data_IF_838971788778
#
_entry.id   IF_838971788778
#
_cell.length_a   1.000
_cell.length_b   1.000
_cell.length_c   1.000
_cell.angle_alpha   90.00
_cell.angle_beta   90.00
_cell.angle_gamma   90.00
#
_symmetry.space_group_name_H-M   'P 1'
#
loop_
_entity.id
_entity.type
_entity.pdbx_description
1 polymer ?
#
# COMPACT_ATOMS: atom_id res chain seq x y z
N UNK A 1 -3.73 5.76 84.88
CA UNK A 1 -4.38 5.22 86.50
C UNK A 1 -5.25 6.30 87.24
N UNK A 2 -6.73 5.60 87.52
CA UNK A 2 -7.79 5.58 88.67
C UNK A 2 -8.02 7.35 89.06
N UNK A 3 -9.36 7.11 88.72
CA UNK A 3 -10.57 6.67 89.47
C UNK A 3 -11.67 7.34 89.93
N UNK A 4 -12.73 6.44 88.72
CA UNK A 4 -14.00 6.65 89.53
C UNK A 4 -15.13 7.49 90.03
N UNK A 5 -16.23 8.15 89.75
CA UNK A 5 -17.48 8.60 90.43
C UNK A 5 -17.49 8.23 91.79
N UNK A 6 -18.23 9.38 92.78
CA UNK A 6 -19.48 9.32 93.52
C UNK A 6 -20.78 9.98 92.99
N UNK A 7 -21.89 9.38 93.38
CA UNK A 7 -23.36 10.03 93.47
C UNK A 7 -23.56 10.61 94.92
N UNK A 8 -24.34 11.33 94.62
CA UNK A 8 -25.44 10.98 95.74
C UNK A 8 -27.40 12.38 96.13
N UNK A 9 -28.15 11.29 95.72
CA UNK A 9 -29.30 11.52 95.96
C UNK A 9 -29.91 13.23 95.99
N UNK A 10 -31.10 13.74 96.33
CA UNK A 10 -31.67 14.74 96.73
C UNK A 10 -32.51 14.66 98.13
N UNK A 11 -33.61 15.28 98.08
CA UNK A 11 -34.90 15.76 97.48
C UNK A 11 -35.29 16.92 97.29
N UNK A 12 -36.57 17.54 96.91
CA UNK A 12 -37.87 16.93 97.44
C UNK A 12 -38.34 17.63 96.14
N UNK A 13 -39.86 17.39 95.93
CA UNK A 13 -40.82 17.98 94.61
C UNK A 13 -42.14 18.58 95.61
N UNK A 14 -42.08 19.91 95.79
CA UNK A 14 -43.69 20.32 95.18
C UNK A 14 -43.97 20.41 94.05
N UNK A 15 -45.68 20.05 94.12
CA UNK A 15 -46.25 19.92 92.65
C UNK A 15 -47.60 20.70 93.06
N UNK A 16 -47.72 22.00 91.93
CA UNK A 16 -48.78 22.55 91.52
C UNK A 16 -49.51 22.46 90.20
N UNK A 17 -50.77 22.10 89.95
CA UNK A 17 -51.10 21.77 88.73
C UNK A 17 -50.91 22.51 87.62
N UNK A 18 -50.63 21.69 86.03
CA UNK A 18 -50.57 22.30 84.80
C UNK A 18 -51.80 22.56 84.19
N UNK A 19 -52.37 23.81 83.58
CA UNK A 19 -52.78 23.76 82.50
C UNK A 19 -52.16 25.13 81.23
N UNK A 20 -51.10 24.23 80.30
CA UNK A 20 -50.64 25.10 79.56
C UNK A 20 -51.53 24.75 78.19
N UNK A 21 -51.79 25.75 77.43
CA UNK A 21 -52.44 25.89 76.09
C UNK A 21 -51.74 25.21 75.23
N UNK A 22 -51.83 24.64 74.85
CA UNK A 22 -51.35 23.79 73.12
C UNK A 22 -50.55 25.15 72.38
N UNK A 23 -49.53 25.30 72.13
CA UNK A 23 -48.96 26.06 70.88
C UNK A 23 -48.74 24.38 69.95
N UNK A 24 -49.03 25.26 68.72
CA UNK A 24 -49.09 24.11 67.51
C UNK A 24 -47.66 24.61 67.21
N UNK A 25 -46.78 23.15 67.29
CA UNK A 25 -45.49 24.03 66.34
C UNK A 25 -46.36 23.05 64.65
N UNK A 26 -46.52 24.31 64.11
CA UNK A 26 -47.00 23.99 62.92
C UNK A 26 -45.36 23.35 62.21
N UNK A 27 -45.48 22.44 61.50
CA UNK A 27 -44.63 21.81 60.70
C UNK A 27 -43.65 23.09 59.90
N UNK A 28 -42.67 22.89 59.73
CA UNK A 28 -41.60 23.60 58.93
C UNK A 28 -42.49 22.95 57.13
N UNK A 29 -42.79 23.60 56.09
CA UNK A 29 -43.54 23.37 54.73
C UNK A 29 -43.11 22.47 53.95
N UNK A 30 -44.04 21.16 53.67
CA UNK A 30 -42.88 19.49 53.14
C UNK A 30 -41.94 20.14 52.05
N UNK A 31 -40.76 19.54 52.37
CA UNK A 31 -39.94 19.84 50.94
C UNK A 31 -39.91 19.83 49.59
N UNK A 32 -40.04 20.82 49.11
CA UNK A 32 -40.86 20.89 48.04
C UNK A 32 -40.26 19.68 47.02
N UNK A 33 -40.78 18.58 46.79
CA UNK A 33 -40.10 17.09 46.21
C UNK A 33 -40.08 18.10 44.62
N UNK A 34 -39.08 18.04 44.28
CA UNK A 34 -38.27 18.37 43.20
C UNK A 34 -38.84 17.76 42.25
N UNK A 35 -39.82 18.28 41.24
CA UNK A 35 -40.33 17.82 40.35
C UNK A 35 -39.42 17.17 39.14
N UNK A 36 -39.09 16.40 38.87
CA UNK A 36 -38.11 16.00 37.59
C UNK A 36 -38.63 16.18 37.05
N UNK A 37 -38.25 17.04 35.58
CA UNK A 37 -39.22 17.79 34.58
C UNK A 37 -39.46 16.46 33.92
N UNK A 38 -40.93 15.83 33.47
CA UNK A 38 -41.02 14.76 32.99
C UNK A 38 -39.98 14.25 31.33
N UNK A 39 -39.11 14.02 31.39
CA UNK A 39 -38.27 13.26 30.67
C UNK A 39 -39.37 13.90 29.27
N UNK A 40 -38.34 14.54 28.38
CA UNK A 40 -38.81 15.06 27.63
C UNK A 40 -38.89 13.87 26.40
N UNK A 41 -40.45 14.09 25.20
CA UNK A 41 -40.93 13.57 24.46
C UNK A 41 -39.38 13.09 23.47
N UNK A 42 -39.62 11.64 23.46
CA UNK A 42 -38.59 10.83 22.83
C UNK A 42 -38.31 11.61 21.22
N UNK A 43 -38.63 12.10 20.96
CA UNK A 43 -38.32 13.13 19.19
C UNK A 43 -37.55 13.73 19.91
N UNK A 44 -37.98 14.41 20.82
CA UNK A 44 -37.02 16.13 21.17
C UNK A 44 -36.06 15.30 21.96
N UNK A 45 -35.86 14.20 22.59
CA UNK A 45 -34.19 13.35 22.86
C UNK A 45 -33.55 13.23 21.69
N UNK A 46 -34.25 12.56 20.73
CA UNK A 46 -33.66 12.21 19.44
C UNK A 46 -32.89 13.34 18.64
N UNK A 47 -34.30 14.09 18.48
CA UNK A 47 -33.38 15.75 17.69
C UNK A 47 -32.26 16.08 18.89
N UNK A 48 -32.37 16.23 19.82
CA UNK A 48 -30.77 16.45 21.10
C UNK A 48 -29.89 16.33 20.42
N UNK A 49 -30.07 14.49 20.78
CA UNK A 49 -29.05 13.29 20.31
C UNK A 49 -28.18 13.89 19.01
N UNK A 50 -29.09 14.11 17.37
CA UNK A 50 -28.66 14.36 16.54
C UNK A 50 -27.94 16.01 16.52
N UNK A 51 -28.53 16.79 17.34
CA UNK A 51 -27.70 18.31 17.45
C UNK A 51 -26.53 18.29 17.94
N UNK A 52 -26.08 17.46 19.28
CA UNK A 52 -25.10 16.84 19.81
C UNK A 52 -23.90 16.50 18.82
N UNK A 53 -24.39 15.53 18.13
CA UNK A 53 -24.09 14.72 16.96
C UNK A 53 -22.69 15.60 16.27
N UNK A 54 -23.56 16.63 15.35
CA UNK A 54 -23.34 17.40 14.75
C UNK A 54 -22.86 18.69 15.26
N UNK A 55 -22.88 19.38 16.70
CA UNK A 55 -22.16 20.42 16.96
C UNK A 55 -20.69 19.80 17.54
N UNK A 56 -19.92 18.67 17.24
CA UNK A 56 -18.98 18.28 17.56
C UNK A 56 -18.81 17.57 19.31
N UNK A 57 -19.66 16.98 19.24
CA UNK A 57 -19.42 16.39 21.30
C UNK A 57 -19.97 14.82 20.90
N UNK A 58 -19.46 14.34 20.77
CA UNK A 58 -19.24 12.79 19.95
C UNK A 58 -20.07 11.86 21.50
N UNK A 59 -19.26 11.89 22.44
CA UNK A 59 -19.14 11.28 23.88
C UNK A 59 -20.57 11.26 24.43
N UNK A 60 -21.40 12.92 24.13
CA UNK A 60 -22.77 13.22 24.67
C UNK A 60 -23.40 12.82 23.52
N UNK A 61 -23.56 12.58 22.93
CA UNK A 61 -24.11 12.15 21.47
C UNK A 61 -24.47 10.64 21.24
N UNK A 62 -23.38 10.00 21.78
CA UNK A 62 -23.33 8.50 21.75
C UNK A 62 -24.05 7.77 23.20
N UNK A 63 -24.04 8.92 24.08
CA UNK A 63 -25.01 8.65 25.36
C UNK A 63 -25.99 8.84 25.51
N UNK A 64 -26.34 10.08 25.06
CA UNK A 64 -28.13 10.37 24.35
C UNK A 64 -28.44 9.25 23.94
N UNK A 65 -27.61 8.70 22.50
CA UNK A 65 -28.26 7.77 21.48
C UNK A 65 -28.20 6.14 22.49
N UNK A 66 -27.38 5.74 23.09
CA UNK A 66 -27.45 4.74 24.33
C UNK A 66 -28.64 4.74 25.49
N UNK A 67 -29.20 5.75 25.97
CA UNK A 67 -30.42 6.00 26.46
C UNK A 67 -31.58 5.94 25.86
N UNK A 68 -31.59 6.77 24.41
CA UNK A 68 -32.81 6.24 23.38
C UNK A 68 -32.70 4.49 23.12
N UNK A 69 -31.58 4.15 23.15
CA UNK A 69 -32.21 2.34 22.18
C UNK A 69 -32.05 1.85 23.46
N UNK A 70 -31.87 1.86 24.91
CA UNK A 70 -32.20 1.31 25.93
C UNK A 70 -33.83 0.96 26.39
N UNK A 71 -34.07 2.52 25.86
CA UNK A 71 -35.97 2.66 25.74
C UNK A 71 -36.37 2.06 24.54
N UNK A 72 -36.25 2.10 23.85
CA UNK A 72 -36.03 1.66 21.84
C UNK A 72 -35.66 0.33 21.70
N UNK A 73 -34.90 -0.41 21.85
CA UNK A 73 -34.00 -1.37 21.21
C UNK A 73 -33.72 -1.39 19.63
N UNK A 74 -34.64 -1.75 18.93
CA UNK A 74 -34.90 -1.61 17.65
C UNK A 74 -35.29 -0.69 16.81
N UNK A 75 -35.43 0.59 17.44
CA UNK A 75 -35.58 2.07 16.61
C UNK A 75 -34.98 2.30 15.75
N UNK A 76 -34.85 2.06 14.78
CA UNK A 76 -34.27 2.51 13.17
C UNK A 76 -33.48 3.47 13.24
N UNK A 77 -34.34 4.91 12.90
CA UNK A 77 -33.73 5.90 13.31
C UNK A 77 -32.60 6.59 14.38
N UNK A 78 -32.49 5.64 15.29
CA UNK A 78 -31.46 5.59 16.30
C UNK A 78 -30.17 4.57 16.31
N UNK A 79 -30.80 3.98 15.87
CA UNK A 79 -29.33 2.89 15.22
C UNK A 79 -28.97 3.88 13.96
N UNK A 80 -29.72 4.21 13.02
CA UNK A 80 -29.20 4.77 11.82
C UNK A 80 -27.76 5.52 12.28
N UNK A 81 -28.58 6.93 13.43
CA UNK A 81 -27.80 8.23 13.90
C UNK A 81 -26.54 7.73 14.62
N UNK A 82 -26.88 6.63 15.50
CA UNK A 82 -25.74 6.00 16.60
C UNK A 82 -24.76 5.28 15.76
N UNK A 83 -25.11 4.56 14.30
CA UNK A 83 -23.97 4.00 13.89
C UNK A 83 -23.08 5.02 12.76
N UNK A 84 -23.87 5.84 12.10
CA UNK A 84 -23.31 6.91 12.03
C UNK A 84 -22.29 7.73 12.50
N UNK A 85 -22.33 8.19 13.92
CA UNK A 85 -21.62 8.60 14.62
C UNK A 85 -20.67 8.09 15.07
N UNK A 86 -20.55 6.76 15.18
CA UNK A 86 -19.76 5.60 15.98
C UNK A 86 -18.81 5.19 14.22
N UNK A 87 -19.22 5.44 12.97
CA UNK A 87 -18.45 5.64 11.66
C UNK A 87 -17.25 7.03 12.14
N UNK A 88 -18.29 7.53 12.31
CA UNK A 88 -17.32 9.01 12.51
C UNK A 88 -15.93 9.18 13.85
N UNK A 89 -16.30 8.38 14.40
CA UNK A 89 -15.33 7.69 15.44
C UNK A 89 -14.47 6.53 15.10
N UNK A 90 -14.30 5.75 14.22
CA UNK A 90 -13.71 4.73 13.74
C UNK A 90 -14.42 3.51 14.27
N UNK A 91 -15.38 3.50 15.14
CA UNK A 91 -15.81 2.38 15.76
C UNK A 91 -16.43 1.15 15.11
N UNK A 92 -15.66 0.60 14.14
CA UNK A 92 -16.26 0.16 13.00
C UNK A 92 -17.26 -1.15 13.06
N UNK A 93 -16.81 -1.97 13.85
CA UNK A 93 -17.34 -3.05 14.66
C UNK A 93 -18.93 -2.85 15.10
N UNK A 94 -18.74 -2.01 15.55
CA UNK A 94 -20.04 -1.42 16.48
C UNK A 94 -20.85 -0.42 15.58
N UNK A 95 -20.51 0.38 14.76
CA UNK A 95 -21.29 0.86 13.60
C UNK A 95 -21.91 -0.13 12.32
N UNK A 96 -21.14 -1.26 12.57
CA UNK A 96 -21.75 -2.41 11.08
C UNK A 96 -22.68 -2.66 11.92
N UNK A 97 -22.38 -3.30 13.20
CA UNK A 97 -23.65 -3.65 14.23
C UNK A 97 -25.54 -3.10 13.98
N UNK A 98 -25.30 -1.94 14.43
CA UNK A 98 -26.15 -0.75 14.36
C UNK A 98 -26.33 -0.76 13.27
N UNK A 99 -25.81 -0.49 11.88
CA UNK A 99 -26.34 -0.42 10.95
C UNK A 99 -26.95 -1.53 9.67
N UNK A 100 -26.61 -2.56 10.31
CA UNK A 100 -27.00 -4.24 9.70
C UNK A 100 -28.15 -4.36 10.28
N UNK A 101 -28.41 -3.90 11.61
CA UNK A 101 -29.58 -4.17 12.68
C UNK A 101 -30.81 -3.33 11.98
N UNK A 102 -30.62 -2.00 11.83
CA UNK A 102 -31.06 -1.13 11.64
C UNK A 102 -31.71 -1.30 10.04
N UNK A 103 -31.07 -1.86 8.89
CA UNK A 103 -30.90 -2.62 7.55
C UNK A 103 -31.89 -3.74 7.74
N UNK A 104 -32.19 -4.55 8.62
CA UNK A 104 -32.49 -5.81 9.08
C UNK A 104 -34.37 -5.24 9.32
N UNK A 105 -33.89 -4.64 10.51
CA UNK A 105 -35.66 -4.08 11.08
C UNK A 105 -36.02 -2.30 10.02
N UNK A 106 -35.71 -2.38 8.92
CA UNK A 106 -36.57 -1.50 7.42
C UNK A 106 -35.79 -1.66 6.55
N UNK A 107 -35.84 -2.45 5.80
CA UNK A 107 -35.20 -3.38 4.67
C UNK A 107 -35.48 -1.68 3.52
N UNK A 108 -36.23 -1.30 3.73
CA UNK A 108 -36.63 -0.08 2.32
C UNK A 108 -36.20 1.12 2.48
N UNK A 109 -35.57 1.38 4.00
CA UNK A 109 -34.66 2.50 4.27
C UNK A 109 -33.38 2.82 3.35
N UNK A 110 -33.61 3.68 2.56
CA UNK A 110 -32.46 3.99 1.50
C UNK A 110 -31.33 4.73 2.12
N UNK A 111 -31.51 5.22 3.44
CA UNK A 111 -30.20 6.09 3.91
C UNK A 111 -29.60 5.19 4.97
N UNK A 112 -30.20 3.96 5.70
CA UNK A 112 -29.19 3.33 6.15
C UNK A 112 -28.15 2.17 5.12
N UNK A 113 -29.11 2.10 4.29
CA UNK A 113 -27.88 1.00 3.17
C UNK A 113 -26.92 2.11 2.91
N UNK A 114 -27.79 3.74 2.21
CA UNK A 114 -26.22 4.35 1.90
C UNK A 114 -24.90 4.58 3.32
N UNK A 115 -25.74 4.26 4.44
CA UNK A 115 -24.69 4.59 5.74
C UNK A 115 -23.88 3.40 5.45
N UNK A 116 -24.31 1.99 5.16
CA UNK A 116 -23.63 0.77 5.67
C UNK A 116 -22.08 0.70 4.11
N UNK A 117 -22.64 1.58 3.10
CA UNK A 117 -22.03 1.60 1.65
C UNK A 117 -21.11 2.28 2.03
N UNK A 118 -20.97 3.37 2.85
CA UNK A 118 -20.02 4.32 3.50
C UNK A 118 -18.95 3.62 4.48
N UNK A 119 -19.52 3.23 5.57
CA UNK A 119 -19.08 2.53 6.76
C UNK A 119 -17.59 1.45 5.54
N UNK A 120 -18.51 0.24 4.63
CA UNK A 120 -17.86 -0.31 4.08
C UNK A 120 -16.73 0.18 3.01
N UNK A 121 -16.91 1.08 2.53
CA UNK A 121 -16.15 2.45 1.19
C UNK A 121 -14.91 2.67 2.42
N UNK A 122 -15.04 2.70 4.08
CA UNK A 122 -14.10 3.36 5.02
C UNK A 122 -13.27 2.29 5.69
N UNK A 123 -14.03 1.08 4.97
CA UNK A 123 -12.83 0.09 5.51
C UNK A 123 -12.54 -0.49 4.82
N UNK A 124 -12.15 -0.25 3.67
CA UNK A 124 -11.77 -0.64 1.82
C UNK A 124 -12.05 -2.30 1.72
N UNK A 125 -13.52 -2.25 1.94
CA UNK A 125 -14.81 -3.46 1.74
C UNK A 125 -15.71 -3.00 0.36
N UNK A 126 -14.75 -2.93 -0.62
CA UNK A 126 -15.56 -2.69 -2.19
C UNK A 126 -16.78 -3.16 -2.47
N UNK A 127 -16.70 -4.62 -2.61
CA UNK A 127 -17.39 -5.96 -2.45
C UNK A 127 -19.06 -5.39 -1.84
N UNK A 128 -18.81 -5.04 -0.18
CA UNK A 128 -19.74 -4.60 0.79
C UNK A 128 -20.44 -3.71 0.09
N UNK A 129 -19.61 -2.36 -0.26
CA UNK A 129 -19.86 -1.13 -0.55
C UNK A 129 -20.61 -1.32 -1.58
N UNK A 130 -20.51 -1.54 -2.89
CA UNK A 130 -20.65 -1.90 -3.85
C UNK A 130 -22.55 -2.64 -3.43
N UNK A 131 -22.78 -3.27 -3.16
CA UNK A 131 -23.68 -4.17 -2.64
C UNK A 131 -24.99 -3.25 -1.77
N UNK A 132 -24.33 -2.64 -0.72
CA UNK A 132 -24.91 -1.48 -0.08
C UNK A 132 -25.38 -0.17 -0.53
N UNK A 133 -24.48 0.28 -1.91
CA UNK A 133 -24.72 1.47 -2.20
C UNK A 133 -25.54 1.11 -3.50
N UNK A 134 -26.12 -0.26 -3.87
CA UNK A 134 -26.64 -0.71 -5.18
C UNK A 134 -28.14 -0.87 -4.22
N UNK A 135 -28.25 -1.30 -3.36
CA UNK A 135 -29.49 -1.19 -2.45
C UNK A 135 -30.06 0.48 -2.71
N UNK A 136 -29.49 0.86 -1.98
CA UNK A 136 -29.73 2.65 -1.55
C UNK A 136 -30.11 3.15 -2.78
N UNK A 137 -29.34 2.85 -4.04
CA UNK A 137 -29.93 3.27 -5.78
C UNK A 137 -31.60 2.57 -6.12
N UNK A 138 -31.37 1.05 -5.58
CA UNK A 138 -32.70 0.68 -6.32
C UNK A 138 -34.10 1.09 -5.31
N UNK A 139 -33.43 1.96 -4.02
CA UNK A 139 -34.35 2.94 -3.19
C UNK A 139 -34.37 3.98 -3.89
N UNK A 140 -33.39 4.73 -4.23
CA UNK A 140 -33.59 5.96 -4.36
C UNK A 140 -32.76 5.95 -6.12
N UNK A 141 -33.99 5.99 -7.20
CA UNK A 141 -33.30 5.66 -8.45
C UNK A 141 -33.69 7.23 -9.30
N UNK A 142 -33.13 8.09 -8.56
CA UNK A 142 -32.86 9.34 -8.86
C UNK A 142 -31.87 10.18 -8.01
N UNK A 143 -31.57 9.87 -7.34
CA UNK A 143 -30.66 10.53 -6.43
C UNK A 143 -28.84 10.54 -6.73
N UNK A 144 -28.51 11.68 -7.22
CA UNK A 144 -27.53 11.72 -7.33
C UNK A 144 -25.97 11.09 -6.89
N UNK A 145 -26.15 11.39 -5.72
CA UNK A 145 -25.11 11.32 -4.50
C UNK A 145 -25.38 9.76 -4.13
N UNK A 146 -26.24 8.67 -4.22
CA UNK A 146 -26.56 7.79 -4.09
C UNK A 146 -26.01 6.69 -5.31
N UNK A 147 -26.13 7.23 -6.63
CA UNK A 147 -26.08 6.65 -7.98
C UNK A 147 -24.47 6.46 -8.20
N UNK A 148 -23.82 7.99 -7.77
CA UNK A 148 -22.27 8.05 -7.66
C UNK A 148 -21.23 7.75 -7.06
N UNK A 149 -21.68 7.28 -5.31
CA UNK A 149 -21.31 6.33 -4.28
C UNK A 149 -20.99 4.79 -5.20
N UNK A 150 -22.38 4.54 -5.41
CA UNK A 150 -22.28 3.37 -6.03
C UNK A 150 -21.80 3.08 -7.39
N UNK A 151 -21.54 4.10 -8.48
CA UNK A 151 -20.96 3.85 -9.40
C UNK A 151 -18.95 3.96 -9.00
N UNK A 152 -18.94 4.72 -7.67
CA UNK A 152 -17.42 4.44 -7.57
C UNK A 152 -16.89 2.89 -6.59
N UNK A 153 -18.02 2.46 -5.71
CA UNK A 153 -17.56 1.37 -5.39
C UNK A 153 -17.54 0.01 -6.42
N UNK A 154 -18.99 0.26 -7.58
CA UNK A 154 -18.67 -0.53 -8.87
C UNK A 154 -17.56 -0.35 -9.45
N UNK A 155 -16.71 0.83 -9.45
CA UNK A 155 -15.66 1.02 -10.02
C UNK A 155 -14.25 0.69 -9.06
N UNK A 156 -13.89 0.30 -7.72
CA UNK A 156 -13.65 -0.19 -6.73
C UNK A 156 -13.80 -2.02 -7.12
N UNK A 157 -14.34 -2.38 -7.21
CA UNK A 157 -14.82 -3.72 -7.42
C UNK A 157 -14.72 -3.93 -8.85
N UNK A 158 -14.62 -3.48 -9.93
CA UNK A 158 -13.94 -3.95 -11.17
C UNK A 158 -12.12 -3.75 -11.16
N UNK A 159 -11.78 -4.82 -11.62
CA UNK A 159 -10.31 -5.28 -11.83
C UNK A 159 -9.70 -3.19 -12.48
N UNK A 160 -9.27 -2.46 -12.33
CA UNK A 160 -9.38 -1.58 -12.91
C UNK A 160 -8.32 -2.51 -13.95
N UNK A 161 -8.73 -2.01 -15.73
CA UNK A 161 -7.69 -2.14 -16.81
C UNK A 161 -6.41 -1.95 -16.69
N UNK A 162 -5.43 -1.95 -15.52
CA UNK A 162 -4.28 -2.12 -15.61
C UNK A 162 -4.09 -2.66 -17.15
N UNK A 163 -3.51 -1.66 -18.50
CA UNK A 163 -3.28 -2.01 -19.42
C UNK A 163 -2.81 -3.31 -19.80
N UNK A 164 -3.60 -4.47 -19.92
CA UNK A 164 -3.05 -5.84 -20.23
C UNK A 164 -1.82 -5.41 -21.48
N UNK A 165 -1.06 -6.35 -20.89
CA UNK A 165 0.68 -6.20 -21.75
C UNK A 165 0.49 -6.19 -23.09
N UNK A 166 -0.19 -5.56 -23.76
CA UNK A 166 -0.46 -5.15 -25.44
C UNK A 166 0.71 -5.08 -25.92
N UNK A 167 0.98 -4.86 -27.41
CA UNK A 167 2.29 -4.79 -27.96
C UNK A 167 2.54 -3.17 -27.87
N UNK A 168 3.65 -3.22 -27.40
CA UNK A 168 4.51 -1.46 -26.22
C UNK A 168 4.66 -0.46 -28.12
N UNK A 169 3.29 0.32 -27.98
CA UNK A 169 3.25 1.00 -29.22
C UNK A 169 4.46 2.85 -28.49
N UNK A 170 4.90 2.31 -27.34
CA UNK A 170 5.96 3.77 -26.65
C UNK A 170 6.29 2.92 -25.60
N UNK A 171 7.11 3.61 -24.53
CA UNK A 171 7.98 3.65 -23.41
C UNK A 171 7.22 2.36 -22.25
N UNK A 172 7.97 1.17 -22.31
CA UNK A 172 7.09 0.66 -21.09
C UNK A 172 7.12 0.99 -19.72
N UNK A 173 7.60 1.67 -19.51
CA UNK A 173 6.98 2.83 -18.18
C UNK A 173 6.12 3.71 -18.25
N UNK A 174 5.62 3.80 -19.73
CA UNK A 174 4.57 4.74 -19.47
C UNK A 174 2.83 3.88 -19.26
N UNK A 175 3.07 2.66 -19.15
CA UNK A 175 1.95 1.54 -18.67
C UNK A 175 1.99 1.31 -16.92
N UNK A 176 3.11 1.56 -16.57
CA UNK A 176 3.50 1.32 -15.12
C UNK A 176 2.52 2.49 -14.15
N UNK A 177 2.92 4.07 -15.32
CA UNK A 177 2.66 5.30 -14.95
C UNK A 177 0.67 5.58 -14.74
N UNK A 178 0.11 4.52 -14.49
CA UNK A 178 -1.52 4.69 -14.24
C UNK A 178 -2.26 5.67 -14.18
N UNK A 179 -1.92 7.02 -14.35
CA UNK A 179 -2.53 8.10 -13.61
C UNK A 179 -1.34 8.29 -12.36
N UNK A 180 -0.41 7.69 -11.84
CA UNK A 180 0.75 8.33 -11.41
C UNK A 180 1.94 8.69 -12.11
N UNK A 181 2.47 9.90 -11.25
CA UNK A 181 3.46 10.94 -11.54
C UNK A 181 4.89 10.92 -10.70
N UNK A 182 5.09 10.02 -9.94
CA UNK A 182 5.88 9.43 -9.39
C UNK A 182 6.13 8.58 -8.72
N UNK A 183 6.95 8.25 -8.73
CA UNK A 183 7.73 6.74 -7.84
C UNK A 183 9.04 6.79 -6.92
N UNK A 184 8.86 6.10 -5.97
CA UNK A 184 9.65 5.92 -5.47
C UNK A 184 10.13 4.55 -5.12
N UNK A 185 11.57 3.96 -4.81
CA UNK A 185 11.61 2.31 -4.37
C UNK A 185 13.03 2.53 -3.79
N UNK A 186 13.18 1.41 -2.38
CA UNK A 186 14.14 0.50 -1.88
C UNK A 186 14.28 -0.60 -2.28
N UNK A 187 15.40 -1.24 -2.71
CA UNK A 187 15.59 -2.31 -3.00
C UNK A 187 17.00 -3.05 -2.49
N UNK A 188 17.11 -3.78 -1.87
CA UNK A 188 18.41 -4.42 -1.42
C UNK A 188 18.54 -6.40 -2.37
N UNK A 189 20.04 -6.72 -2.30
CA UNK A 189 20.50 -7.96 -2.82
C UNK A 189 21.24 -8.79 -1.76
N UNK A 190 21.49 -9.49 -1.63
CA UNK A 190 22.55 -10.44 -0.62
C UNK A 190 23.14 -11.55 -1.62
N UNK A 191 24.01 -11.98 -1.88
CA UNK A 191 25.06 -12.81 -2.96
C UNK A 191 25.69 -13.62 -2.01
N UNK A 192 25.55 -14.97 -1.69
CA UNK A 192 27.00 -15.99 -0.75
C UNK A 192 27.46 -16.51 -2.10
N UNK A 193 28.56 -16.27 -2.45
CA UNK A 193 30.05 -16.82 -3.76
C UNK A 193 30.50 -17.89 -2.75
N UNK A 194 30.31 -19.04 -3.28
CA UNK A 194 31.46 -20.11 -2.64
C UNK A 194 31.41 -19.84 -0.88
N UNK A 195 32.17 -20.02 -0.35
CA UNK A 195 33.21 -20.12 0.92
C UNK A 195 33.49 -18.63 0.92
N UNK A 196 33.32 -17.69 0.33
CA UNK A 196 33.63 -16.11 0.54
C UNK A 196 32.76 -15.23 1.13
N UNK A 197 33.39 -14.19 1.57
CA UNK A 197 32.47 -13.24 2.15
C UNK A 197 31.04 -12.97 1.45
N UNK A 198 30.28 -12.66 2.01
CA UNK A 198 28.65 -12.77 1.47
C UNK A 198 28.66 -10.84 1.29
N UNK A 199 28.55 -10.77 0.03
CA UNK A 199 28.28 -9.43 -1.09
C UNK A 199 27.03 -9.23 -0.50
N UNK A 200 26.63 -7.76 -0.17
CA UNK A 200 25.06 -6.99 -0.81
C UNK A 200 24.99 -5.37 -1.37
N UNK A 201 24.35 -5.35 -2.09
CA UNK A 201 23.99 -4.35 -2.76
C UNK A 201 22.54 -3.85 -2.16
N UNK A 202 22.34 -2.15 -2.75
CA UNK A 202 21.39 -1.63 -2.17
C UNK A 202 21.44 -0.44 -3.38
N UNK A 203 20.24 -0.07 -3.42
CA UNK A 203 19.54 0.92 -4.43
C UNK A 203 18.20 1.93 -3.58
N UNK A 204 18.37 2.71 -3.76
CA UNK A 204 17.61 4.00 -3.60
C UNK A 204 17.00 4.23 -4.52
N UNK A 205 15.89 4.70 -5.22
CA UNK A 205 15.79 5.26 -6.38
C UNK A 205 14.25 6.16 -6.28
N UNK A 206 14.56 7.58 -7.43
CA UNK A 206 13.31 8.23 -7.23
C UNK A 206 12.62 8.63 -8.89
N UNK A 207 11.59 8.27 -9.15
CA UNK A 207 11.43 8.67 -10.73
C UNK A 207 10.17 9.21 -11.02
N UNK A 208 10.22 10.22 -11.76
CA UNK A 208 8.93 11.32 -12.56
C UNK A 208 8.72 10.44 -13.60
N UNK A 209 6.84 10.45 -13.88
CA UNK A 209 6.48 9.68 -14.76
C UNK A 209 6.06 11.20 -15.85
N UNK A 210 6.29 11.28 -17.11
CA UNK A 210 5.63 12.38 -18.13
C UNK A 210 4.80 11.73 -19.52
N UNK A 211 4.57 12.44 -20.13
CA UNK A 211 3.76 12.42 -21.10
C UNK A 211 3.94 11.50 -22.11
N UNK A 212 5.17 11.95 -22.06
CA UNK A 212 6.60 11.37 -23.83
C UNK A 212 7.60 10.35 -22.88
N UNK A 213 7.69 10.17 -21.09
CA UNK A 213 9.17 9.32 -21.11
C UNK A 213 8.96 9.45 -19.69
N UNK A 214 10.18 9.38 -18.84
CA UNK A 214 10.62 9.38 -17.39
C UNK A 214 11.92 9.40 -17.23
N UNK A 215 12.03 9.95 -16.13
CA UNK A 215 13.31 10.23 -15.31
C UNK A 215 13.47 9.87 -14.18
N UNK A 216 14.20 8.95 -13.61
CA UNK A 216 14.95 8.29 -12.78
C UNK A 216 16.25 8.94 -11.83
N UNK A 217 16.78 9.18 -11.21
CA UNK A 217 17.76 8.98 -10.26
C UNK A 217 17.48 8.20 -9.05
N UNK A 218 19.28 7.54 -9.18
CA UNK A 218 19.19 6.10 -8.29
C UNK A 218 20.52 6.59 -7.88
N UNK A 219 20.35 6.41 -6.42
CA UNK A 219 21.62 6.07 -5.05
C UNK A 219 22.13 4.54 -4.97
N UNK A 220 23.33 4.40 -5.45
CA UNK A 220 24.18 2.94 -5.58
C UNK A 220 24.99 2.93 -4.45
N UNK A 221 25.02 1.50 -3.55
CA UNK A 221 25.63 1.04 -2.71
C UNK A 221 26.15 -0.29 -2.69
N UNK A 222 27.18 -0.80 -2.71
CA UNK A 222 27.70 -2.39 -3.34
C UNK A 222 28.64 -2.02 -1.88
N UNK A 223 28.69 -3.80 -1.69
CA UNK A 223 29.81 -4.12 -0.47
C UNK A 223 29.81 -5.47 -1.03
N UNK A 224 31.24 -5.31 -1.69
CA UNK A 224 31.77 -6.37 -2.11
C UNK A 224 33.10 -6.18 -1.73
N UNK A 225 33.96 -7.90 -1.48
CA UNK A 225 35.35 -7.78 -1.41
C UNK A 225 35.86 -6.98 -0.16
N UNK A 226 35.02 -7.14 0.37
CA UNK A 226 35.62 -6.25 1.74
C UNK A 226 35.60 -4.97 1.95
N UNK A 227 35.13 -3.84 0.46
CA UNK A 227 35.08 -3.32 -0.07
C UNK A 227 33.76 -2.57 0.29
N UNK A 228 33.45 -0.83 -0.04
CA UNK A 228 32.22 -0.18 0.01
C UNK A 228 32.53 0.37 -0.95
N UNK A 229 31.74 0.50 -2.24
CA UNK A 229 31.77 1.13 -3.33
C UNK A 229 30.29 2.25 -3.06
N UNK A 230 30.01 3.19 -3.73
CA UNK A 230 29.35 4.51 -4.04
C UNK A 230 28.72 4.60 -5.29
N UNK A 231 28.14 4.91 -5.82
CA UNK A 231 27.80 5.84 -7.23
C UNK A 231 25.91 6.24 -7.25
N UNK A 232 26.04 7.29 -8.26
CA UNK A 232 24.45 7.63 -8.20
C UNK A 232 24.50 7.18 -10.20
N UNK A 233 23.16 7.11 -10.62
CA UNK A 233 22.92 7.16 -12.04
C UNK A 233 21.62 7.76 -11.83
N UNK A 234 21.97 8.31 -13.13
CA UNK A 234 20.27 8.94 -13.56
C UNK A 234 20.24 7.56 -14.79
N UNK A 235 18.69 7.42 -14.70
CA UNK A 235 18.03 6.55 -16.03
C UNK A 235 16.79 6.99 -16.68
N UNK A 236 16.50 7.36 -18.00
CA UNK A 236 15.11 7.76 -18.26
C UNK A 236 14.95 7.32 -19.62
N UNK A 237 13.76 7.07 -20.07
CA UNK A 237 13.24 6.59 -20.89
C UNK A 237 12.49 7.51 -22.10
N UNK A 238 12.49 7.65 -23.23
CA UNK A 238 11.99 9.06 -23.96
C UNK A 238 11.74 8.14 -25.66
N UNK A 239 9.67 8.31 -25.31
CA UNK A 239 9.51 7.73 -26.44
C UNK A 239 9.86 8.63 -27.55
N UNK A 240 10.12 8.58 -28.74
CA UNK A 240 11.14 8.78 -30.10
C UNK A 240 9.61 9.58 -31.11
N UNK A 241 9.34 7.85 -32.13
CA UNK A 241 8.50 8.09 -33.43
C UNK A 241 7.44 6.74 -33.26
N UNK A 242 6.72 6.55 -33.20
CA UNK A 242 5.21 5.44 -33.62
C UNK A 242 6.13 4.38 -33.24
N UNK A 243 5.97 3.33 -32.06
CA UNK A 243 6.63 2.09 -32.10
C UNK A 243 7.79 2.88 -31.13
N UNK A 244 8.57 3.29 -31.38
CA UNK A 244 9.91 3.58 -30.96
C UNK A 244 10.03 4.34 -29.68
N UNK A 245 11.02 3.84 -28.85
CA UNK A 245 11.02 4.71 -27.99
C UNK A 245 13.17 3.90 -27.21
N UNK A 246 13.73 5.23 -26.55
CA UNK A 246 15.07 4.67 -25.92
C UNK A 246 15.30 4.41 -24.71
N UNK A 247 15.92 4.08 -24.19
CA UNK A 247 16.62 3.89 -22.83
C UNK A 247 17.83 4.63 -22.83
N UNK A 248 18.11 5.71 -21.78
CA UNK A 248 19.44 6.39 -21.75
C UNK A 248 19.74 6.37 -20.38
N UNK A 249 20.57 6.08 -19.57
CA UNK A 249 20.97 5.58 -18.29
C UNK A 249 22.51 6.33 -18.40
N UNK A 250 23.15 7.24 -17.37
CA UNK A 250 24.47 7.15 -17.37
C UNK A 250 24.93 7.09 -15.14
N UNK A 251 26.10 6.75 -15.33
CA UNK A 251 26.55 6.48 -13.84
C UNK A 251 28.19 6.93 -13.75
N UNK A 252 27.84 7.52 -12.22
CA UNK A 252 29.16 8.16 -12.38
C UNK A 252 29.30 7.44 -10.24
N UNK A 253 30.96 6.93 -10.23
CA UNK A 253 30.92 6.67 -9.21
C UNK A 253 32.53 7.18 -8.30
N UNK A 254 32.18 7.76 -7.26
CA UNK A 254 33.74 8.74 -6.82
C UNK A 254 34.74 8.01 -6.53
N UNK A 255 34.71 6.60 -6.36
CA UNK A 255 36.05 5.56 -6.77
C UNK A 255 35.71 4.45 -7.82
N UNK A 256 36.70 4.05 -8.18
CA UNK A 256 36.74 3.15 -9.29
C UNK A 256 36.59 1.75 -9.35
N UNK A 257 36.48 0.67 -7.95
CA UNK A 257 37.03 -0.25 -7.70
C UNK A 257 35.65 -1.15 -7.81
N UNK A 258 34.64 -0.73 -7.51
CA UNK A 258 33.54 -1.50 -7.43
C UNK A 258 32.81 -1.34 -8.28
N UNK A 259 32.25 -0.19 -8.92
CA UNK A 259 31.51 0.63 -10.15
C UNK A 259 32.28 1.27 -10.66
N UNK A 260 31.90 1.25 -12.22
CA UNK A 260 32.89 2.08 -12.97
C UNK A 260 33.12 3.55 -12.83
N UNK A 261 33.95 4.42 -12.76
CA UNK A 261 34.04 6.16 -12.27
C UNK A 261 32.99 6.58 -13.46
N UNK A 262 32.36 5.96 -14.35
CA UNK A 262 32.04 6.74 -15.49
C UNK A 262 31.13 5.64 -16.37
N UNK A 263 29.56 5.50 -16.50
CA UNK A 263 29.22 4.32 -17.39
C UNK A 263 28.06 5.11 -18.21
N UNK A 264 27.92 4.79 -19.00
CA UNK A 264 26.31 4.75 -20.28
C UNK A 264 26.28 3.95 -20.74
N UNK A 265 24.63 3.85 -20.48
CA UNK A 265 23.84 3.05 -21.53
C UNK A 265 22.86 4.06 -23.00
N UNK A 266 22.92 3.78 -24.18
CA UNK A 266 22.04 3.94 -25.05
C UNK A 266 21.01 2.83 -25.00
N UNK A 267 20.23 2.72 -25.34
CA UNK A 267 18.98 1.51 -25.95
C UNK A 267 18.40 1.75 -26.90
N UNK A 268 18.18 1.63 -28.20
CA UNK A 268 16.91 2.00 -29.05
C UNK A 268 15.49 0.40 -29.16
N UNK A 269 15.12 0.80 -28.46
CA UNK A 269 13.94 -0.05 -29.12
C UNK A 269 12.67 0.17 -30.48
N UNK A 270 12.08 -0.92 -31.03
CA UNK A 270 11.37 -0.79 -31.85
C UNK A 270 10.53 -2.02 -32.30
N UNK A 271 8.99 -1.08 -31.66
CA UNK A 271 7.93 -2.08 -31.96
C UNK A 271 7.51 -2.32 -33.54
N UNK A 272 7.45 -4.06 -33.96
CA UNK A 272 7.18 -4.41 -35.31
C UNK A 272 6.23 -5.00 -35.68
N UNK A 273 4.98 -4.71 -34.95
CA UNK A 273 3.48 -5.04 -35.20
C UNK A 273 3.22 -6.75 -34.29
N UNK A 274 2.22 -6.77 -34.54
CA UNK A 274 1.47 -7.87 -33.94
C UNK A 274 2.39 -8.53 -32.32
N UNK A 275 3.03 -8.02 -31.88
CA UNK A 275 3.68 -8.09 -30.31
C UNK A 275 5.29 -8.47 -30.26
N UNK A 276 5.80 -8.16 -31.49
CA UNK A 276 6.92 -8.50 -31.69
C UNK A 276 7.82 -7.01 -31.49
N UNK A 277 8.99 -6.79 -30.80
CA UNK A 277 9.63 -5.78 -30.30
C UNK A 277 11.46 -6.52 -30.97
N UNK A 278 12.00 -5.26 -31.54
CA UNK A 278 13.25 -5.02 -31.63
C UNK A 278 14.35 -4.40 -31.05
N UNK A 279 15.55 -4.62 -30.05
CA UNK A 279 16.31 -3.58 -29.48
C UNK A 279 17.55 -3.73 -29.65
N UNK A 280 18.50 -2.54 -29.99
CA UNK A 280 19.98 -2.92 -30.07
C UNK A 280 20.56 -1.61 -28.84
N UNK A 281 21.71 -1.95 -28.40
CA UNK A 281 22.24 -1.58 -27.00
C UNK A 281 24.03 -1.18 -27.28
N UNK A 282 24.61 -0.10 -26.67
CA UNK A 282 25.35 0.45 -26.89
C UNK A 282 25.78 0.90 -25.61
N UNK A 283 26.28 -0.27 -24.58
CA UNK A 283 27.41 0.30 -23.16
C UNK A 283 28.14 0.45 -22.90
N UNK A 284 28.72 1.49 -21.95
CA UNK A 284 29.90 1.77 -22.09
C UNK A 284 30.30 1.52 -20.41
N UNK A 285 31.04 1.17 -20.43
CA UNK A 285 32.11 0.73 -18.66
C UNK A 285 33.33 1.45 -18.63
N UNK A 286 33.50 2.37 -18.30
CA UNK A 286 34.89 3.50 -17.74
C UNK A 286 35.49 2.57 -16.43
N UNK A 287 36.08 1.29 -16.22
CA UNK A 287 37.08 1.49 -14.95
C UNK A 287 38.37 1.77 -15.31
N UNK A 288 39.71 0.91 -15.30
CA UNK A 288 41.15 1.50 -15.85
C UNK A 288 41.29 1.41 -17.04
N UNK A 289 40.13 0.13 -17.36
CA UNK A 289 40.33 0.24 -19.08
C UNK A 289 38.84 0.22 -19.61
N UNK A 290 38.93 0.53 -20.85
CA UNK A 290 37.35 0.61 -21.14
C UNK A 290 37.10 -0.56 -21.81
N UNK A 291 35.38 -0.79 -21.45
CA UNK A 291 34.80 -1.73 -21.83
C UNK A 291 33.63 -1.44 -22.38
N UNK A 292 33.44 -2.04 -23.72
CA UNK A 292 31.93 -1.78 -24.18
C UNK A 292 31.09 -3.18 -24.70
N UNK A 293 30.00 -3.01 -24.28
CA UNK A 293 29.05 -3.61 -24.58
C UNK A 293 27.83 -3.39 -25.70
N UNK A 294 27.81 -4.26 -26.95
CA UNK A 294 26.91 -4.43 -28.10
C UNK A 294 26.02 -5.06 -27.91
N UNK A 295 24.74 -5.14 -27.09
CA UNK A 295 23.33 -5.41 -27.09
C UNK A 295 22.53 -5.65 -28.55
N UNK A 296 21.68 -6.84 -28.82
CA UNK A 296 20.98 -7.15 -30.26
C UNK A 296 19.80 -7.80 -29.11
N UNK A 297 18.35 -7.39 -29.35
CA UNK A 297 17.29 -8.38 -28.77
C UNK A 297 16.20 -8.07 -29.34
N UNK A 298 15.70 -9.95 -29.48
CA UNK A 298 13.96 -9.59 -29.99
C UNK A 298 13.41 -9.94 -28.77
N UNK A 299 12.21 -9.67 -28.94
CA UNK A 299 11.10 -9.98 -28.00
C UNK A 299 9.79 -10.13 -28.82
N UNK A 300 8.76 -10.70 -27.98
CA UNK A 300 7.29 -11.50 -28.59
C UNK A 300 6.54 -11.14 -27.04
N UNK A 301 5.72 -9.89 -27.39
CA UNK A 301 4.27 -10.09 -26.33
C UNK A 301 3.02 -10.97 -26.69
N UNK A 302 2.71 -12.05 -25.66
CA UNK A 302 1.38 -12.78 -26.41
C UNK A 302 0.77 -13.72 -25.23
N UNK A 303 -0.37 -13.18 -25.25
CA UNK A 303 -1.06 -12.59 -23.99
C UNK A 303 -0.57 -12.42 -23.04
N UNK A 304 -0.60 -12.84 -21.31
CA UNK A 304 -0.34 -12.36 -20.72
C UNK A 304 1.41 -12.76 -20.59
N UNK A 305 1.93 -12.86 -21.67
CA UNK A 305 3.72 -13.27 -21.91
C UNK A 305 4.28 -12.39 -22.40
N UNK A 306 5.65 -11.85 -21.87
CA UNK A 306 6.44 -11.49 -22.29
C UNK A 306 7.25 -12.59 -22.52
N UNK A 307 7.96 -12.31 -23.63
CA UNK A 307 9.36 -13.33 -23.78
C UNK A 307 10.49 -12.61 -24.80
N UNK A 308 11.54 -12.25 -24.10
CA UNK A 308 12.87 -11.76 -24.75
C UNK A 308 14.29 -12.41 -25.10
N UNK A 309 14.26 -12.56 -25.98
CA UNK A 309 16.11 -13.39 -26.12
C UNK A 309 17.22 -12.16 -26.77
N UNK A 310 17.83 -12.32 -25.73
CA UNK A 310 19.05 -11.16 -26.28
C UNK A 310 20.43 -11.82 -26.28
N UNK A 311 20.97 -11.10 -26.71
CA UNK A 311 22.33 -11.47 -27.22
C UNK A 311 23.36 -10.49 -27.18
N UNK A 312 24.74 -10.49 -26.39
CA UNK A 312 25.32 -9.23 -26.09
C UNK A 312 26.88 -9.82 -25.88
N UNK A 313 27.39 -8.96 -26.96
CA UNK A 313 29.26 -8.95 -27.19
C UNK A 313 29.75 -7.96 -26.44
N UNK A 314 30.74 -8.50 -25.42
CA UNK A 314 31.59 -7.71 -24.27
C UNK A 314 33.17 -7.56 -25.44
N UNK A 315 33.35 -6.50 -25.12
CA UNK A 315 34.48 -5.98 -25.57
C UNK A 315 34.96 -5.27 -25.05
N UNK A 316 36.25 -5.69 -24.42
CA UNK A 316 38.07 -4.98 -23.52
C UNK A 316 38.80 -4.72 -23.86
N UNK A 317 39.92 -4.15 -23.59
CA UNK A 317 41.71 -4.05 -23.76
C UNK A 317 42.01 -5.72 -23.78
N UNK A 318 41.74 -6.46 -25.04
CA UNK A 318 42.84 -7.82 -25.31
C UNK A 318 42.10 -8.78 -24.69
N UNK A 319 40.51 -9.00 -24.80
CA UNK A 319 39.64 -9.94 -24.33
C UNK A 319 38.35 -9.22 -25.12
N UNK A 320 37.55 -10.50 -25.65
CA UNK A 320 36.25 -10.93 -25.92
C UNK A 320 35.34 -11.34 -25.63
N UNK A 321 34.33 -11.36 -24.96
CA UNK A 321 33.42 -11.93 -24.40
C UNK A 321 32.13 -12.25 -25.28
N UNK A 322 31.08 -13.32 -25.13
CA UNK A 322 29.57 -12.98 -25.73
C UNK A 322 28.85 -13.74 -25.02
N UNK A 323 27.61 -13.89 -24.75
CA UNK A 323 26.37 -14.02 -23.78
C UNK A 323 24.59 -13.72 -24.42
N UNK A 324 23.70 -14.86 -23.63
CA UNK A 324 22.61 -14.83 -24.41
C UNK A 324 21.79 -15.33 -23.22
N UNK A 325 20.83 -14.16 -23.14
CA UNK A 325 19.99 -14.08 -21.95
C UNK A 325 18.82 -14.30 -22.75
N UNK A 326 18.05 -15.15 -21.80
CA UNK A 326 16.21 -15.44 -22.01
C UNK A 326 16.30 -14.89 -21.01
N UNK A 327 14.79 -14.00 -21.03
CA UNK A 327 13.78 -13.77 -19.87
C UNK A 327 12.13 -13.86 -20.83
N UNK A 328 11.37 -14.56 -19.78
CA UNK A 328 10.08 -15.15 -19.77
C UNK A 328 9.52 -14.28 -18.57
N UNK A 329 8.75 -13.26 -18.71
CA UNK A 329 7.91 -12.86 -17.55
C UNK A 329 6.42 -13.15 -18.18
N UNK A 330 5.15 -12.96 -17.20
CA UNK A 330 4.63 -13.88 -16.76
C UNK A 330 3.36 -13.02 -16.23
N UNK A 331 2.48 -12.35 -16.90
CA UNK A 331 1.50 -11.28 -16.15
C UNK A 331 0.13 -11.95 -15.57
N UNK A 332 1.18 -12.44 -14.53
CA UNK A 332 -0.14 -14.00 -13.46
C UNK A 332 -1.68 -13.09 -13.17
N UNK A 333 -1.09 -11.64 -13.11
CA UNK A 333 -2.62 -10.60 -11.97
C UNK A 333 -3.59 -10.20 -13.46
N UNK A 334 -3.05 -9.81 -14.88
CA UNK A 334 -3.58 -9.95 -15.76
C UNK A 334 -3.69 -8.09 -16.10
N UNK A 335 -2.62 -7.84 -15.22
CA UNK A 335 -1.56 -6.21 -14.93
C UNK A 335 -0.39 -6.21 -15.71
N UNK A 336 0.01 -5.39 -15.59
CA UNK A 336 1.34 -4.55 -16.47
C UNK A 336 1.92 -4.56 -14.98
N UNK A 337 1.40 -4.47 -14.17
CA UNK A 337 1.99 -4.48 -12.88
C UNK A 337 3.20 -5.55 -11.95
N UNK A 338 2.02 -6.79 -11.61
CA UNK A 338 2.72 -7.92 -10.85
C UNK A 338 2.75 -8.95 -12.03
N UNK A 339 3.85 -9.66 -11.70
CA UNK A 339 4.38 -10.55 -12.56
C UNK A 339 5.20 -11.49 -11.86
N UNK A 340 5.62 -12.70 -12.77
CA UNK A 340 6.76 -13.73 -12.35
C UNK A 340 7.93 -14.16 -13.41
N UNK A 341 9.04 -12.98 -13.00
CA UNK A 341 9.68 -13.35 -14.20
C UNK A 341 10.78 -14.31 -14.08
N UNK A 342 11.42 -15.41 -15.08
CA UNK A 342 12.50 -16.03 -15.38
C UNK A 342 13.27 -15.52 -16.34
N UNK A 343 14.89 -15.78 -15.59
CA UNK A 343 15.96 -15.20 -16.59
C UNK A 343 16.64 -16.75 -16.43
N UNK A 344 16.73 -17.10 -17.75
CA UNK A 344 18.06 -17.90 -17.64
C UNK A 344 19.28 -17.49 -19.28
N UNK A 345 20.77 -17.42 -18.38
CA UNK A 345 21.98 -16.95 -19.13
C UNK A 345 22.71 -17.99 -19.48
N UNK A 346 23.50 -17.46 -19.85
CA UNK A 346 24.97 -18.25 -21.02
C UNK A 346 25.59 -17.18 -21.35
N UNK A 347 26.81 -17.51 -20.80
CA UNK A 347 28.36 -16.51 -21.12
C UNK A 347 29.54 -17.11 -21.72
N UNK A 348 30.22 -16.53 -22.37
CA UNK A 348 31.59 -17.42 -22.95
C UNK A 348 32.52 -16.21 -23.05
N UNK A 349 33.62 -16.50 -22.70
CA UNK A 349 34.91 -15.41 -22.79
C UNK A 349 36.01 -16.13 -23.43
N UNK A 350 36.84 -15.32 -24.60
CA UNK A 350 37.88 -15.43 -24.61
C UNK A 350 39.05 -14.54 -24.44
N UNK A 351 39.59 -15.27 -23.17
CA UNK A 351 40.49 -14.62 -22.66
C UNK A 351 42.08 -15.15 -22.40
N UNK A 352 43.23 -14.69 -23.59
CA UNK A 352 44.22 -14.95 -23.94
C UNK A 352 45.23 -14.77 -22.68
N UNK A 353 44.85 -14.30 -21.89
CA UNK A 353 45.91 -14.32 -20.26
C UNK A 353 45.22 -15.29 -19.35
N UNK A 354 44.18 -16.17 -19.72
CA UNK A 354 43.85 -17.31 -18.79
C UNK A 354 44.99 -18.58 -18.36
N UNK A 355 45.68 -18.93 -17.22
CA UNK A 355 46.85 -19.79 -16.97
C UNK A 355 46.46 -20.70 -18.34
N UNK A 356 45.51 -21.19 -18.73
CA UNK A 356 45.35 -22.47 -19.35
C UNK A 356 44.96 -21.96 -20.64
N UNK A 357 44.48 -21.02 -21.14
CA UNK A 357 44.74 -20.44 -22.63
C UNK A 357 43.31 -20.89 -23.43
N UNK A 358 42.37 -20.68 -22.03
CA UNK A 358 40.98 -21.23 -22.57
C UNK A 358 39.74 -20.55 -22.02
N UNK A 359 39.39 -21.19 -23.07
CA UNK A 359 37.40 -20.53 -23.14
C UNK A 359 36.87 -20.57 -21.98
N UNK A 360 36.29 -19.39 -21.14
CA UNK A 360 35.83 -20.00 -20.16
C UNK A 360 34.07 -19.82 -20.82
N UNK A 361 33.09 -20.45 -19.41
CA UNK A 361 31.99 -20.29 -20.03
C UNK A 361 30.91 -19.99 -18.61
N UNK A 362 30.15 -19.56 -18.79
CA UNK A 362 29.33 -19.44 -17.71
C UNK A 362 27.38 -19.56 -17.39
N UNK A 363 27.03 -19.61 -16.53
CA UNK A 363 25.58 -19.86 -16.95
C UNK A 363 25.04 -19.35 -15.79
N UNK A 364 23.43 -19.45 -15.66
CA UNK A 364 22.64 -18.89 -14.21
C UNK A 364 21.58 -18.49 -14.69
N UNK A 365 20.75 -18.05 -13.88
CA UNK A 365 19.27 -17.77 -13.37
C UNK A 365 18.86 -17.05 -13.04
N UNK A 366 17.50 -16.27 -12.65
CA UNK A 366 16.17 -15.67 -11.54
C UNK A 366 15.26 -16.13 -11.95
N UNK A 367 14.89 -15.94 -10.07
CA UNK A 367 13.42 -15.99 -10.21
C UNK A 367 13.11 -14.68 -10.05
N UNK A 368 12.20 -13.90 -10.13
CA UNK A 368 11.66 -12.55 -9.29
C UNK A 368 10.30 -13.12 -9.92
N UNK A 369 9.72 -12.70 -8.37
CA UNK A 369 8.50 -12.16 -8.42
C UNK A 369 8.21 -10.36 -8.16
N UNK A 370 7.34 -10.06 -8.50
CA UNK A 370 6.74 -8.82 -8.50
C UNK A 370 5.42 -8.92 -8.40
N UNK A 371 4.87 -7.83 -7.28
CA UNK A 371 3.14 -7.51 -6.77
C UNK A 371 3.11 -6.74 -5.86
N UNK A 372 1.33 -5.76 -6.80
CA UNK A 372 1.15 -4.77 -6.09
C UNK A 372 0.14 -5.16 -4.86
N UNK A 373 0.24 -5.00 -3.46
CA UNK A 373 -0.31 -5.33 -2.39
C UNK A 373 -1.50 -3.98 -2.46
N UNK A 374 -1.24 -3.46 -2.63
CA UNK A 374 -2.92 -2.45 -3.42
C UNK A 374 -2.03 -1.31 -4.30
N UNK A 375 -2.74 -0.26 -4.95
CA UNK A 375 -2.24 0.63 -5.94
C UNK A 375 -1.54 0.71 -6.12
N UNK A 376 -0.81 1.49 -4.94
CA UNK A 376 0.45 2.53 -4.41
C UNK A 376 1.65 1.83 -3.63
N UNK A 377 1.42 0.84 -3.99
CA UNK A 377 2.34 -0.12 -3.03
C UNK A 377 2.49 -1.59 -3.49
N UNK A 378 3.92 -1.63 -3.88
CA UNK A 378 4.71 -2.88 -4.60
C UNK A 378 5.91 -3.74 -4.03
N UNK A 379 5.96 -4.77 -3.72
CA UNK A 379 7.04 -6.01 -3.09
C UNK A 379 8.09 -6.06 -4.46
N UNK A 380 9.49 -6.49 -4.50
CA UNK A 380 9.99 -7.11 -5.03
C UNK A 380 11.10 -8.53 -4.42
N UNK A 381 10.28 -9.90 -4.11
CA UNK A 381 11.10 -10.90 -4.57
C UNK A 381 12.04 -11.87 -5.18
N UNK A 382 13.15 -11.94 -5.44
CA UNK A 382 13.96 -12.23 -6.36
C UNK A 382 15.27 -13.73 -5.87
N UNK A 383 15.02 -14.28 -6.44
CA UNK A 383 16.02 -15.87 -5.98
C UNK A 383 16.99 -15.48 -7.77
N UNK A 384 18.44 -15.57 -6.85
CA UNK A 384 19.26 -16.02 -8.41
C UNK A 384 20.28 -17.20 -7.90
N UNK A 385 21.25 -17.42 -9.32
CA UNK A 385 22.05 -18.62 -8.96
C UNK A 385 22.93 -18.12 -10.29
N UNK A 386 24.36 -18.83 -10.14
CA UNK A 386 25.53 -18.18 -11.64
C UNK A 386 26.32 -19.54 -10.95
N UNK A 387 26.79 -19.76 -12.00
CA UNK A 387 27.73 -20.89 -11.92
C UNK A 387 29.07 -20.74 -13.20
N UNK A 388 30.40 -20.90 -12.89
CA UNK A 388 31.24 -20.97 -14.05
C UNK A 388 31.13 -22.43 -14.29
N UNK A 389 32.00 -22.56 -15.61
CA UNK A 389 32.18 -23.78 -16.81
C UNK A 389 32.86 -24.59 -15.72
N UNK A 390 33.84 -24.52 -14.89
CA UNK A 390 35.48 -24.93 -14.22
C UNK A 390 34.09 -25.57 -13.01
N UNK A 391 33.09 -25.33 -12.78
CA UNK A 391 32.13 -25.76 -11.59
C UNK A 391 32.64 -24.84 -10.30
N UNK A 392 34.04 -24.13 -10.00
CA UNK A 392 34.62 -23.66 -9.22
C UNK A 392 33.57 -22.62 -8.34
N UNK A 393 33.49 -21.42 -9.09
CA UNK A 393 32.56 -20.21 -8.98
C UNK A 393 31.13 -20.77 -8.68
N UNK A 394 30.62 -21.09 -7.54
CA UNK A 394 28.89 -20.96 -7.19
C UNK A 394 28.27 -19.68 -6.43
N UNK A 395 27.51 -19.06 -7.17
CA UNK A 395 26.91 -17.75 -6.54
C UNK A 395 25.46 -17.83 -6.74
N UNK A 396 24.84 -17.67 -5.17
CA UNK A 396 23.63 -17.95 -4.55
C UNK A 396 22.93 -16.83 -4.04
N UNK A 397 21.74 -15.79 -5.22
CA UNK A 397 21.41 -14.19 -4.35
C UNK A 397 19.94 -14.37 -3.77
N UNK A 398 19.84 -13.22 -2.99
CA UNK A 398 18.17 -13.45 -2.59
C UNK A 398 18.05 -11.73 -3.13
N UNK A 399 17.17 -11.62 -3.24
CA UNK A 399 17.05 -9.65 -3.66
C UNK A 399 15.44 -9.42 -3.35
N UNK A 400 15.24 -8.31 -2.13
CA UNK A 400 14.22 -7.88 -1.70
C UNK A 400 13.87 -6.46 -2.40
N UNK A 401 13.06 -6.15 -2.58
CA UNK A 401 12.42 -4.41 -2.92
C UNK A 401 10.94 -4.05 -2.43
N UNK A 402 10.81 -2.93 -1.97
CA UNK A 402 9.54 -1.92 -1.47
C UNK A 402 9.64 -0.71 -2.82
N UNK A 403 8.64 -0.54 -3.18
CA UNK A 403 7.99 0.65 -3.84
C UNK A 403 6.73 1.61 -3.74
N UNK A 404 6.30 2.56 -3.88
CA UNK A 404 5.62 3.43 -3.80
C UNK A 404 5.23 4.38 -4.82
N UNK A 405 4.31 4.59 -5.80
CA UNK A 405 3.60 5.60 -6.75
C UNK A 405 2.65 6.43 -6.29
N UNK A 406 2.86 7.87 -6.70
CA UNK A 406 1.99 8.80 -6.22
C UNK A 406 1.78 9.73 -7.34
#
# INVERSE_FOLDING_TARGET
MLGQSFACRGPVRFRFPHRPMPVDYQQPPAEVAQVQPAAAPFEQQYEEARRLANSGQPELALAAYNALLARSPGNVDVLLGRGILLSRLERWSEAEADLTAAAKASPEYADVWFALGRLYQWQDRPAQAAEAYGRAAALRPGDAATLAAHAQALRALQPHPHPSPQPFTGNPEAAIAAGYTWAAGLSGSWQDVGDGPRWNDQTLSVRHYMKRGSIGFEALRAHRFDQTGRAWAIDAYASLWQGAYANLRYQRAPSERLFPAHSGRIELYQSLGNGWEASVSDDLLGFDSRVNIYGVSLAKYSGNFYVQLRHQNIVSQGSHSSGDRLLARWYYAGDADSYLEATANRGRSDDPLSLTGGRARSGGGSLTWVHYLSRDWGTRVGASFAQSGSGEARERGLSLGLYRRW
#
